data_IF_724498771504
#
_entry.id   IF_724498771504
#
_cell.length_a   1.000
_cell.length_b   1.000
_cell.length_c   1.000
_cell.angle_alpha   90.00
_cell.angle_beta   90.00
_cell.angle_gamma   90.00
#
_symmetry.space_group_name_H-M   'P 1'
#
loop_
_entity.id
_entity.type
_entity.pdbx_description
1 polymer ?
#
# COMPACT_ATOMS: atom_id res chain seq x y z
N UNK A 1 3.37 -5.70 3.55
CA UNK A 1 3.52 -4.90 2.18
C UNK A 1 5.10 -5.45 2.03
N UNK A 2 5.37 -5.34 0.01
CA UNK A 2 6.45 -6.38 -0.17
C UNK A 2 7.23 -7.19 -0.08
N UNK A 3 6.77 -8.34 0.85
CA UNK A 3 7.34 -9.23 1.37
C UNK A 3 7.68 -10.62 0.36
N UNK A 4 6.78 -10.96 -0.76
CA UNK A 4 7.02 -11.77 -1.42
C UNK A 4 7.11 -10.91 -3.09
N UNK A 5 6.70 -9.53 -3.28
CA UNK A 5 6.62 -8.73 -4.76
C UNK A 5 8.12 -7.72 -4.79
N UNK A 6 9.17 -7.35 -3.41
CA UNK A 6 10.24 -7.07 -4.28
C UNK A 6 11.33 -7.81 -4.49
N UNK A 7 11.27 -9.28 -3.59
CA UNK A 7 12.44 -10.31 -4.12
C UNK A 7 12.24 -10.56 -5.11
N UNK A 8 11.11 -10.54 -5.89
CA UNK A 8 10.99 -10.95 -6.99
C UNK A 8 11.01 -9.83 -8.13
N UNK A 9 10.68 -8.43 -7.67
CA UNK A 9 11.25 -7.59 -8.65
C UNK A 9 12.59 -7.66 -9.01
N UNK A 10 13.68 -7.94 -7.80
CA UNK A 10 14.71 -8.01 -8.18
C UNK A 10 15.72 -9.12 -8.52
N UNK A 11 15.22 -10.49 -8.61
CA UNK A 11 15.35 -11.85 -8.76
C UNK A 11 15.22 -11.73 -10.53
N UNK A 12 14.22 -11.40 -10.75
CA UNK A 12 13.66 -11.35 -12.15
C UNK A 12 13.21 -10.62 -13.32
N UNK A 13 12.89 -9.22 -12.34
CA UNK A 13 12.56 -8.00 -13.48
C UNK A 13 14.30 -7.44 -13.65
N UNK A 14 14.89 -7.12 -12.98
CA UNK A 14 16.03 -6.32 -12.80
C UNK A 14 16.21 -4.84 -13.24
N UNK A 15 15.16 -4.54 -13.16
CA UNK A 15 14.58 -2.84 -13.78
C UNK A 15 15.57 -1.86 -13.28
N UNK A 16 15.82 -2.08 -11.95
CA UNK A 16 16.25 -0.96 -10.81
C UNK A 16 16.98 -2.07 -9.86
N UNK A 17 18.02 -1.17 -9.55
CA UNK A 17 19.12 -1.80 -8.46
C UNK A 17 18.13 -1.66 -7.30
N UNK A 18 18.10 -2.78 -6.01
CA UNK A 18 17.97 -2.00 -4.47
C UNK A 18 18.64 -1.04 -3.94
N UNK A 19 19.52 -0.28 -4.44
CA UNK A 19 20.25 1.16 -4.66
C UNK A 19 19.26 2.01 -5.16
N UNK A 20 19.18 2.13 -6.29
CA UNK A 20 18.38 3.10 -6.99
C UNK A 20 16.52 2.96 -6.28
N UNK A 21 16.50 1.79 -6.13
CA UNK A 21 15.26 2.24 -5.70
C UNK A 21 15.11 2.92 -3.88
N UNK A 22 16.19 2.43 -2.99
CA UNK A 22 16.46 3.24 -1.95
C UNK A 22 16.35 4.83 -1.88
N UNK A 23 17.40 5.48 -3.06
CA UNK A 23 17.39 6.32 -3.94
C UNK A 23 16.57 7.30 -3.66
N UNK A 24 15.80 6.82 -4.89
CA UNK A 24 14.04 7.00 -5.11
C UNK A 24 13.40 7.27 -4.17
N UNK A 25 13.39 6.73 -3.08
CA UNK A 25 12.46 6.25 -1.69
C UNK A 25 12.85 7.28 -0.43
N UNK A 26 14.22 7.44 -0.96
CA UNK A 26 14.78 8.84 -0.19
C UNK A 26 14.54 9.74 -0.21
N UNK A 27 14.64 10.33 -1.76
CA UNK A 27 14.02 11.32 -2.77
C UNK A 27 12.69 12.07 -2.18
N UNK A 28 11.65 11.07 -2.78
CA UNK A 28 10.61 11.24 -2.25
C UNK A 28 10.37 11.28 -1.09
N UNK A 29 11.33 10.63 0.30
CA UNK A 29 10.61 11.05 1.61
C UNK A 29 11.01 12.49 1.79
N UNK A 30 11.88 13.13 1.62
CA UNK A 30 12.44 14.58 1.47
C UNK A 30 11.82 15.51 0.90
N UNK A 31 11.25 15.28 -0.25
CA UNK A 31 10.31 16.18 -0.74
C UNK A 31 8.81 15.95 0.33
N UNK A 32 8.82 15.01 1.31
CA UNK A 32 7.08 15.00 1.62
C UNK A 32 7.56 15.62 2.68
N UNK A 33 8.66 15.74 3.44
CA UNK A 33 9.54 15.80 4.58
C UNK A 33 9.04 17.65 4.41
N UNK A 34 10.15 17.71 3.69
CA UNK A 34 10.06 19.84 3.07
C UNK A 34 8.34 19.62 3.61
N UNK A 35 7.38 19.82 2.22
CA UNK A 35 6.06 19.89 2.19
C UNK A 35 5.37 19.76 3.68
N UNK A 36 5.98 18.61 4.67
CA UNK A 36 5.50 18.70 5.79
C UNK A 36 5.77 19.72 7.13
N UNK A 37 7.36 20.19 6.58
CA UNK A 37 7.68 21.31 7.36
C UNK A 37 6.69 22.69 6.97
N UNK A 38 6.28 23.09 5.70
CA UNK A 38 5.79 24.47 5.68
C UNK A 38 4.58 24.64 5.34
N UNK A 39 3.83 23.14 5.55
CA UNK A 39 2.24 23.63 5.42
C UNK A 39 1.30 22.92 6.70
N UNK A 40 2.22 23.15 7.73
CA UNK A 40 1.38 22.96 9.07
C UNK A 40 -0.39 24.39 9.32
N UNK A 41 -1.06 23.82 8.78
CA UNK A 41 -2.47 24.83 8.96
C UNK A 41 -2.25 24.30 10.39
N UNK A 42 -2.77 25.00 10.92
CA UNK A 42 -3.83 24.18 12.54
C UNK A 42 -5.08 24.21 12.21
N UNK A 43 -5.44 23.08 11.59
CA UNK A 43 -6.60 22.65 11.70
C UNK A 43 -7.45 22.78 13.33
N UNK A 44 -8.39 23.17 13.38
CA UNK A 44 -9.34 23.01 14.66
C UNK A 44 -10.01 22.11 14.91
N UNK A 45 -9.64 20.95 16.11
CA UNK A 45 -10.26 19.78 16.46
C UNK A 45 -11.78 20.19 16.45
N UNK A 46 -12.31 19.73 15.32
CA UNK A 46 -13.96 19.54 15.00
C UNK A 46 -14.51 18.22 15.50
N UNK A 47 -15.08 18.72 17.07
CA UNK A 47 -15.66 17.29 17.74
C UNK A 47 -16.81 16.45 16.76
N UNK A 48 -16.61 15.00 16.32
CA UNK A 48 -17.24 14.28 15.59
C UNK A 48 -17.36 12.67 16.23
N UNK A 49 -19.33 13.26 16.03
CA UNK A 49 -19.80 11.34 16.73
C UNK A 49 -19.34 10.75 15.48
N UNK A 50 -19.23 10.64 14.51
CA UNK A 50 -18.88 10.04 13.40
C UNK A 50 -17.13 9.73 13.25
N UNK A 51 -16.40 8.76 13.80
CA UNK A 51 -15.27 8.72 13.25
C UNK A 51 -14.59 8.29 11.45
N UNK A 52 -15.17 7.51 10.65
CA UNK A 52 -14.96 8.16 9.63
C UNK A 52 -14.79 8.90 9.09
N UNK A 53 -15.89 9.75 8.90
CA UNK A 53 -16.46 11.25 8.70
C UNK A 53 -15.59 11.98 9.50
N UNK A 54 -14.95 11.86 10.63
CA UNK A 54 -13.74 12.64 11.12
C UNK A 54 -12.39 12.62 10.38
N UNK A 55 -11.69 11.11 10.38
CA UNK A 55 -10.93 11.00 10.27
C UNK A 55 -10.60 11.68 8.40
N UNK A 56 -11.71 11.85 7.83
CA UNK A 56 -12.03 12.21 6.46
C UNK A 56 -11.81 13.31 5.86
N UNK A 57 -12.25 13.90 6.78
CA UNK A 57 -12.42 15.31 7.14
C UNK A 57 -10.85 15.99 7.63
N UNK A 58 -10.25 15.42 8.47
CA UNK A 58 -9.11 16.04 8.68
C UNK A 58 -9.09 16.51 10.17
N UNK A 59 -9.85 15.74 11.09
CA UNK A 59 -10.49 16.47 12.38
C UNK A 59 -9.78 15.29 13.29
N UNK A 60 -9.08 14.28 12.92
CA UNK A 60 -8.72 13.44 14.16
C UNK A 60 -7.28 13.39 13.68
N UNK A 61 -6.27 12.63 14.96
CA UNK A 61 -5.01 12.44 14.80
C UNK A 61 -4.52 11.91 14.30
N UNK A 62 -3.19 11.68 13.68
CA UNK A 62 -3.21 11.39 12.28
C UNK A 62 -2.34 9.31 12.88
N UNK A 63 -1.99 9.37 13.84
CA UNK A 63 -2.00 8.30 14.37
C UNK A 63 -2.93 7.23 14.32
N UNK A 64 -4.53 8.13 14.98
CA UNK A 64 -5.56 6.97 14.32
C UNK A 64 -6.04 6.52 13.20
N UNK A 65 -6.12 7.83 12.46
CA UNK A 65 -6.72 7.90 10.53
C UNK A 65 -5.30 7.01 10.38
N UNK A 66 -4.23 6.32 10.69
CA UNK A 66 -3.18 5.52 10.16
C UNK A 66 -3.62 4.32 10.11
N UNK A 67 -2.77 3.99 11.82
CA UNK A 67 -2.98 2.72 12.13
C UNK A 67 -3.76 1.13 12.03
N UNK A 68 -4.97 1.68 11.96
CA UNK A 68 -5.87 0.91 12.03
C UNK A 68 -5.81 0.16 10.88
N UNK A 69 -6.23 1.24 9.40
CA UNK A 69 -6.11 0.63 8.22
C UNK A 69 -4.96 -0.04 7.63
N UNK A 70 -3.69 0.73 8.18
CA UNK A 70 -2.57 0.54 7.97
C UNK A 70 -2.27 -1.29 8.03
N UNK A 71 -2.28 -1.55 9.55
CA UNK A 71 -2.54 -2.77 10.00
C UNK A 71 -3.21 -4.11 9.57
N UNK A 72 -4.72 -3.59 9.02
CA UNK A 72 -5.79 -4.35 8.19
C UNK A 72 -4.92 -4.86 6.75
N UNK A 73 -4.55 -3.55 6.16
CA UNK A 73 -4.42 -3.55 5.08
C UNK A 73 -2.91 -4.64 4.79
N UNK A 74 -2.14 -3.93 5.35
CA UNK A 74 -1.28 -5.23 5.56
C UNK A 74 -1.30 -6.58 5.90
N UNK A 75 -2.18 -7.13 6.66
CA UNK A 75 -2.63 -8.34 7.17
C UNK A 75 -3.41 -8.63 5.72
N UNK A 76 -3.95 -8.14 5.25
CA UNK A 76 -5.34 -8.88 4.10
C UNK A 76 -3.86 -8.82 2.74
N UNK A 77 -3.36 -8.01 2.72
CA UNK A 77 -2.25 -8.07 1.12
C UNK A 77 -1.33 -9.67 1.91
N UNK A 78 -0.96 -9.71 3.22
CA UNK A 78 0.43 -10.95 3.46
C UNK A 78 -0.48 -12.36 3.35
N UNK A 79 -1.54 -12.20 3.84
CA UNK A 79 -2.49 -13.29 4.14
C UNK A 79 -2.75 -13.40 2.30
N UNK A 80 -3.20 -12.60 1.38
CA UNK A 80 -4.01 -13.16 0.41
C UNK A 80 -2.82 -13.90 -0.49
N UNK A 81 -1.52 -13.01 -0.41
CA UNK A 81 -0.18 -13.62 -0.88
C UNK A 81 0.26 -14.90 -0.43
N UNK A 82 -0.24 -15.42 1.03
CA UNK A 82 0.74 -16.21 1.48
C UNK A 82 -0.60 -17.89 0.98
N UNK A 83 -1.80 -17.31 0.75
CA UNK A 83 -2.62 -18.29 0.67
C UNK A 83 -2.53 -18.88 -1.20
N UNK A 84 -2.60 -17.91 -1.82
CA UNK A 84 -1.63 -18.45 -3.33
C UNK A 84 -0.72 -19.34 -3.59
N UNK A 85 0.20 -19.01 -2.65
CA UNK A 85 1.43 -19.94 -2.36
C UNK A 85 1.55 -20.89 -2.29
N UNK A 86 0.59 -21.53 -1.12
CA UNK A 86 0.31 -22.53 -0.63
C UNK A 86 -0.84 -23.40 -1.26
N UNK A 87 -1.98 -22.81 -2.54
CA UNK A 87 -1.99 -23.54 -3.52
C UNK A 87 -3.72 -23.33 -2.89
N UNK A 88 -3.52 -22.43 -2.15
CA UNK A 88 -5.22 -22.11 -1.07
C UNK A 88 -6.06 -21.24 -1.63
N UNK A 89 -5.82 -20.80 -2.82
CA UNK A 89 -6.34 -19.41 -3.58
C UNK A 89 -6.28 -19.52 -4.47
N UNK A 90 -7.00 -19.04 -5.65
CA UNK A 90 -7.06 -19.31 -6.59
C UNK A 90 -6.86 -17.63 -7.43
N UNK A 91 -6.02 -17.73 -8.91
CA UNK A 91 -5.76 -16.32 -9.02
C UNK A 91 -6.72 -15.46 -9.31
N UNK A 92 -7.71 -15.44 -9.78
CA UNK A 92 -8.79 -14.83 -9.66
C UNK A 92 -9.52 -14.39 -8.29
N UNK A 93 -8.91 -15.03 -7.61
CA UNK A 93 -9.53 -14.94 -5.67
C UNK A 93 -8.42 -13.49 -4.84
N UNK A 94 -7.82 -13.92 -5.52
CA UNK A 94 -6.20 -12.55 -5.22
C UNK A 94 -6.58 -11.55 -6.07
N UNK A 95 -7.31 -11.44 -7.54
CA UNK A 95 -7.33 -10.81 -7.94
C UNK A 95 -9.05 -10.11 -7.34
N UNK A 96 -9.53 -10.78 -6.68
CA UNK A 96 -11.09 -9.80 -6.04
C UNK A 96 -10.41 -9.24 -5.02
N UNK A 97 -9.60 -10.09 -4.12
CA UNK A 97 -9.15 -9.01 -2.81
C UNK A 97 -8.20 -7.97 -3.23
N UNK A 98 -7.40 -7.98 -4.11
CA UNK A 98 -6.97 -6.39 -4.69
C UNK A 98 -7.72 -5.52 -4.96
N UNK A 99 -8.60 -5.88 -5.71
CA UNK A 99 -10.26 -5.14 -6.20
C UNK A 99 -10.80 -4.71 -5.49
N UNK A 100 -10.87 -5.23 -4.12
CA UNK A 100 -11.89 -4.80 -2.97
C UNK A 100 -11.75 -3.79 -2.09
N UNK A 101 -9.66 -4.28 -2.04
CA UNK A 101 -8.78 -3.29 -0.76
C UNK A 101 -8.68 -1.68 -1.95
N UNK A 102 -9.01 -1.73 -2.83
CA UNK A 102 -8.61 -0.37 -3.75
C UNK A 102 -9.52 1.02 -2.88
N UNK A 103 -10.86 0.77 -3.04
CA UNK A 103 -11.87 1.80 -2.95
C UNK A 103 -11.19 1.96 -1.16
N UNK A 104 -11.35 1.69 -0.36
CA UNK A 104 -10.36 1.56 1.51
C UNK A 104 -8.68 2.27 1.35
N UNK A 105 -8.01 2.02 0.29
CA UNK A 105 -6.85 2.16 -0.06
C UNK A 105 -7.27 3.95 -0.29
N UNK A 106 -8.00 3.97 -1.49
CA UNK A 106 -8.14 5.31 -1.76
C UNK A 106 -8.60 6.16 -0.69
N UNK A 107 -9.62 5.64 -0.14
CA UNK A 107 -10.28 6.49 1.09
C UNK A 107 -9.32 6.54 2.49
N UNK A 108 -8.65 5.73 2.55
CA UNK A 108 -7.34 6.09 3.52
C UNK A 108 -6.04 6.87 3.46
N UNK A 109 -5.86 6.34 1.93
CA UNK A 109 -4.65 7.63 1.38
C UNK A 109 -5.76 8.95 1.72
N UNK A 110 -6.63 9.65 1.27
CA UNK A 110 -7.11 10.83 1.36
C UNK A 110 -7.54 11.26 2.91
N UNK A 111 -7.82 10.23 3.61
CA UNK A 111 -7.64 10.30 5.17
C UNK A 111 -6.29 10.64 6.03
N UNK A 112 -5.31 9.89 5.21
CA UNK A 112 -3.98 10.26 5.96
C UNK A 112 -3.57 11.32 5.81
N UNK A 113 -3.78 11.69 4.13
CA UNK A 113 -2.88 13.31 3.80
C UNK A 113 -3.86 14.21 4.13
N UNK A 114 -5.17 14.27 4.74
CA UNK A 114 -5.57 14.84 5.32
C UNK A 114 -5.95 15.51 7.35
N UNK A 115 -5.20 13.98 7.86
CA UNK A 115 -4.74 14.35 8.41
C UNK A 115 -3.74 14.29 9.71
N UNK A 116 -2.48 14.66 8.09
CA UNK A 116 -1.08 14.50 8.37
C UNK A 116 -0.65 15.87 8.88
N UNK A 117 -1.34 16.91 9.13
CA UNK A 117 -0.72 18.13 10.02
C UNK A 117 -1.65 17.68 11.57
N UNK A 118 -2.13 16.74 11.48
CA UNK A 118 -2.67 16.37 13.02
C UNK A 118 -1.37 16.09 13.80
N UNK A 119 -0.15 16.23 13.28
CA UNK A 119 0.80 15.23 14.20
C UNK A 119 2.08 16.34 14.76
N UNK A 120 2.07 16.56 16.03
CA UNK A 120 3.28 17.13 16.68
C UNK A 120 4.54 16.84 15.77
N UNK A 121 4.69 15.85 14.79
CA UNK A 121 6.22 15.60 14.48
C UNK A 121 6.28 15.66 13.26
N UNK A 122 6.65 16.40 12.25
CA UNK A 122 6.56 16.63 11.05
C UNK A 122 7.41 15.45 10.03
N UNK A 123 8.12 14.51 10.67
CA UNK A 123 8.63 13.53 10.28
C UNK A 123 7.72 12.32 10.11
N UNK A 124 6.48 11.97 11.33
CA UNK A 124 6.11 11.25 11.30
C UNK A 124 5.08 11.39 10.04
N UNK A 125 4.52 12.67 9.54
CA UNK A 125 3.44 12.71 8.82
C UNK A 125 4.15 12.77 7.41
N UNK A 126 5.15 12.63 7.28
CA UNK A 126 6.19 12.37 5.98
C UNK A 126 6.20 10.76 5.87
N UNK A 127 6.36 9.84 6.88
CA UNK A 127 6.36 8.56 6.81
C UNK A 127 4.82 7.88 6.72
N UNK A 128 3.92 8.80 7.18
CA UNK A 128 2.48 8.10 7.07
C UNK A 128 2.38 8.10 5.43
N UNK A 129 2.35 9.30 4.77
CA UNK A 129 2.13 10.12 3.82
C UNK A 129 3.27 9.06 2.17
N UNK A 130 4.44 8.76 3.06
CA UNK A 130 5.57 7.75 1.86
C UNK A 130 5.04 6.50 1.92
N UNK A 131 4.24 5.92 3.01
CA UNK A 131 3.74 4.48 3.47
C UNK A 131 2.18 4.48 2.21
N UNK A 132 1.64 5.61 2.33
CA UNK A 132 0.44 5.51 1.40
C UNK A 132 0.71 5.61 -0.04
N UNK A 133 1.91 5.85 -0.53
CA UNK A 133 2.46 6.01 -1.91
C UNK A 133 3.00 4.50 -2.04
N UNK A 134 3.70 4.27 -0.80
CA UNK A 134 4.06 3.09 -1.23
C UNK A 134 3.42 2.01 -1.80
N UNK A 135 1.78 1.91 -1.03
CA UNK A 135 0.92 0.85 -1.28
C UNK A 135 0.72 1.05 -2.95
N UNK A 136 0.33 2.05 -3.85
CA UNK A 136 0.29 1.89 -4.79
C UNK A 136 1.49 1.48 -5.68
N UNK A 137 2.57 1.46 -5.28
CA UNK A 137 3.82 0.91 -5.79
C UNK A 137 4.01 -0.61 -5.55
N UNK A 138 3.62 -0.96 -4.59
CA UNK A 138 2.82 -2.12 -4.28
C UNK A 138 1.72 -3.03 -5.51
N UNK A 139 0.97 -2.37 -5.82
CA UNK A 139 -0.05 -2.70 -6.30
C UNK A 139 0.47 -2.58 -7.62
N UNK A 140 0.90 -1.73 -7.85
CA UNK A 140 1.80 -1.92 -9.33
C UNK A 140 2.68 -3.36 -9.27
N UNK A 141 3.46 -2.98 -8.71
CA UNK A 141 3.96 -4.26 -8.52
C UNK A 141 3.69 -5.49 -9.10
N UNK A 142 2.31 -5.64 -8.00
CA UNK A 142 1.70 -7.14 -7.81
C UNK A 142 1.08 -7.58 -9.37
N UNK A 143 0.70 -6.15 -9.79
CA UNK A 143 0.06 -6.38 -11.54
C UNK A 143 1.48 -6.26 -12.34
N UNK A 144 1.84 -6.35 -12.62
CA UNK A 144 2.91 -6.56 -12.92
C UNK A 144 3.17 -7.78 -13.09
N UNK A 145 3.69 -8.49 -11.78
CA UNK A 145 3.92 -9.95 -11.51
C UNK A 145 2.49 -10.66 -12.38
N UNK A 146 1.44 -10.25 -12.33
CA UNK A 146 0.20 -10.69 -12.45
C UNK A 146 0.41 -10.58 -14.04
N UNK A 147 0.75 -9.97 -14.82
CA UNK A 147 0.53 -9.54 -16.23
C UNK A 147 2.11 -10.62 -16.90
N UNK A 148 3.43 -10.00 -15.96
CA UNK A 148 4.32 -10.38 -17.31
C UNK A 148 5.13 -12.18 -16.33
N UNK A 149 4.95 -12.40 -15.23
CA UNK A 149 5.47 -13.44 -14.33
C UNK A 149 4.70 -13.88 -13.36
N UNK A 150 3.11 -14.48 -13.82
CA UNK A 150 2.09 -15.52 -13.06
C UNK A 150 2.52 -16.39 -12.67
N UNK A 151 3.40 -17.29 -13.34
CA UNK A 151 4.09 -18.52 -13.18
C UNK A 151 5.29 -18.88 -11.86
N UNK A 152 5.97 -17.30 -11.82
CA UNK A 152 6.73 -17.73 -10.57
C UNK A 152 6.06 -17.19 -9.20
N UNK A 153 4.57 -16.90 -9.22
CA UNK A 153 4.00 -16.42 -8.06
C UNK A 153 2.60 -17.54 -7.96
N UNK A 154 1.50 -17.79 -8.87
CA UNK A 154 1.25 -18.55 -9.18
C UNK A 154 1.23 -20.22 -9.04
N UNK A 155 0.45 -21.46 -8.73
CA UNK A 155 0.46 -22.38 -8.94
C UNK A 155 -0.13 -23.13 -10.26
N UNK A 156 0.56 -23.76 -10.73
CA UNK A 156 -0.15 -24.59 -12.21
C UNK A 156 -1.26 -24.77 -11.79
N UNK A 157 -1.88 -25.42 -10.98
CA UNK A 157 -3.17 -26.00 -11.02
C UNK A 157 -4.14 -24.47 -10.98
N UNK A 158 -3.81 -23.58 -10.51
CA UNK A 158 -4.71 -22.31 -10.84
C UNK A 158 -4.37 -21.33 -12.18
N UNK A 159 -3.43 -21.31 -12.38
CA UNK A 159 -2.76 -21.35 -14.21
C UNK A 159 -3.69 -21.69 -15.09
N UNK A 160 -3.82 -23.42 -15.02
CA UNK A 160 -4.23 -23.87 -15.88
C UNK A 160 -5.68 -23.87 -15.81
N UNK A 161 -6.64 -23.18 -14.44
CA UNK A 161 -7.89 -23.29 -14.27
C UNK A 161 -8.51 -21.83 -14.90
N UNK A 162 -7.55 -20.95 -14.63
CA UNK A 162 -8.17 -19.34 -15.05
C UNK A 162 -7.19 -19.12 -16.52
N UNK A 163 -6.08 -19.53 -17.34
CA UNK A 163 -5.74 -19.94 -18.31
C UNK A 163 -5.98 -20.64 -19.19
N UNK A 164 -6.02 -21.59 -18.72
CA UNK A 164 -6.23 -22.52 -19.74
C UNK A 164 -5.20 -23.51 -20.17
N UNK A 165 -3.94 -23.41 -19.57
CA UNK A 165 -2.60 -23.94 -19.66
C UNK A 165 -1.91 -23.20 -18.26
N UNK A 166 -1.01 -24.63 -18.33
CA UNK A 166 0.25 -23.85 -17.88
C UNK A 166 1.44 -23.99 -18.51
N UNK A 167 1.82 -23.34 -19.28
CA UNK A 167 2.57 -22.84 -20.33
C UNK A 167 4.09 -22.95 -19.22
#
# INVERSE_FOLDING_TARGET
MFIYSLPLFFTHIGLASPLDLLIMFIALFMVLFIRSLFFGEDQQKKSADNYLLAAWNGGVALKWAFWPFFLILNICLYGADTLVKVGMFTVSGWDDVHVMLVLPIVWWTTAVWRCSPNTALSVWAACARLLTVSVFFEYSLKLLIRIDYPRIFFGCDELLLDYGSCF
#
